data_IF_147444115109
#
_entry.id   IF_147444115109
#
_cell.length_a   1.000
_cell.length_b   1.000
_cell.length_c   1.000
_cell.angle_alpha   90.00
_cell.angle_beta   90.00
_cell.angle_gamma   90.00
#
_symmetry.space_group_name_H-M   'P 1'
#
loop_
_entity.id
_entity.type
_entity.pdbx_description
1 polymer ?
#
# COMPACT_ATOMS: atom_id res chain seq x y z
N UNK A 1 2.08 3.61 -7.94
CA UNK A 1 0.74 3.56 -9.00
C UNK A 1 -0.28 2.49 -8.25
N UNK A 2 -1.49 2.58 -8.25
CA UNK A 2 -2.13 2.15 -7.83
C UNK A 2 -3.07 2.38 -6.35
N UNK A 3 -3.64 1.90 -5.30
CA UNK A 3 -4.49 2.88 -4.51
C UNK A 3 -3.62 2.85 -3.52
N UNK A 4 -2.04 2.38 -3.33
CA UNK A 4 -1.18 2.36 -2.42
C UNK A 4 -0.73 4.04 -2.20
N UNK A 5 -1.11 4.53 -3.98
CA UNK A 5 -0.69 6.26 -4.10
C UNK A 5 -1.39 7.15 -3.74
N UNK A 6 -2.61 7.09 -3.25
CA UNK A 6 -3.22 7.72 -2.37
C UNK A 6 -2.88 8.19 -1.08
N UNK A 7 -2.60 7.03 -0.16
CA UNK A 7 -1.92 6.89 0.90
C UNK A 7 -0.55 7.87 1.09
N UNK A 8 0.47 7.61 -0.13
CA UNK A 8 1.72 7.82 -0.39
C UNK A 8 1.57 9.96 -0.77
N UNK A 9 0.48 10.07 -1.01
CA UNK A 9 0.40 11.56 -1.37
C UNK A 9 -0.34 12.43 -0.14
N UNK A 10 -1.24 12.01 1.04
CA UNK A 10 -1.68 12.18 1.95
C UNK A 10 -0.68 12.49 3.17
N UNK A 11 -0.07 10.86 3.68
CA UNK A 11 0.32 10.58 4.83
C UNK A 11 1.17 9.42 4.36
N UNK A 12 2.20 9.86 3.70
CA UNK A 12 3.77 9.10 3.45
C UNK A 12 4.36 8.31 4.41
N UNK A 13 4.23 7.18 3.71
CA UNK A 13 4.44 5.61 4.79
C UNK A 13 5.65 4.70 3.89
N UNK A 14 6.59 5.28 4.66
CA UNK A 14 8.18 4.49 3.76
C UNK A 14 8.62 3.11 4.49
N UNK A 15 8.86 2.81 3.52
CA UNK A 15 9.02 0.95 3.54
C UNK A 15 9.25 0.45 4.74
N UNK A 16 10.92 1.69 5.51
CA UNK A 16 11.39 1.66 6.73
C UNK A 16 10.84 1.55 8.10
N UNK A 17 9.20 2.48 7.46
CA UNK A 17 8.73 2.66 8.77
C UNK A 17 7.35 1.07 9.28
N UNK A 18 7.57 0.55 10.33
CA UNK A 18 6.84 -0.60 10.85
C UNK A 18 5.18 -0.06 10.47
N UNK A 19 4.87 1.55 10.14
CA UNK A 19 3.45 1.71 10.48
C UNK A 19 2.82 1.38 8.98
N UNK A 20 1.55 1.25 8.83
CA UNK A 20 0.83 1.10 8.09
C UNK A 20 -0.38 2.37 7.96
N UNK A 21 -1.26 2.70 6.72
CA UNK A 21 -1.92 3.77 6.62
C UNK A 21 -3.33 3.32 6.60
N UNK A 22 -4.35 4.17 6.69
CA UNK A 22 -5.84 3.12 6.83
C UNK A 22 -6.03 4.12 6.41
N UNK A 23 -6.85 4.15 5.30
CA UNK A 23 -7.93 5.50 4.64
C UNK A 23 -9.25 5.09 4.10
N UNK A 24 -10.58 5.95 4.56
CA UNK A 24 -11.89 5.62 4.39
C UNK A 24 -11.64 6.87 3.03
N UNK A 25 -12.50 6.26 1.96
CA UNK A 25 -12.72 6.90 0.71
C UNK A 25 -13.93 7.03 0.84
N UNK A 26 -14.18 8.76 0.44
CA UNK A 26 -15.50 8.95 0.05
C UNK A 26 -15.69 9.18 -0.99
N UNK A 27 -16.91 9.50 -2.17
CA UNK A 27 -17.23 10.44 -3.27
C UNK A 27 -16.25 11.94 -3.41
N UNK A 28 -15.52 11.79 -4.52
CA UNK A 28 -14.48 13.23 -4.33
C UNK A 28 -15.83 14.22 -4.60
N UNK A 29 -16.52 14.31 -4.72
CA UNK A 29 -17.41 15.49 -4.75
C UNK A 29 -18.08 15.87 -3.56
N UNK A 30 -18.06 15.23 -2.08
CA UNK A 30 -18.30 15.07 -0.84
C UNK A 30 -16.92 15.05 0.21
N UNK A 31 -15.85 14.59 -0.29
CA UNK A 31 -14.62 14.33 1.02
C UNK A 31 -14.11 15.49 1.14
N UNK A 32 -13.58 15.24 1.76
CA UNK A 32 -12.85 16.79 2.76
C UNK A 32 -11.55 16.96 2.12
N UNK A 33 -11.11 15.92 1.55
CA UNK A 33 -9.76 15.50 1.08
C UNK A 33 -9.52 15.41 -0.41
N UNK A 34 -9.45 15.55 -1.40
CA UNK A 34 -9.23 15.06 -3.13
C UNK A 34 -7.33 15.29 -3.40
N UNK A 35 -7.01 13.72 -3.85
CA UNK A 35 -5.87 13.92 -4.43
C UNK A 35 -5.80 13.40 -5.91
N UNK A 36 -5.08 13.71 -6.88
CA UNK A 36 -5.07 13.14 -8.41
C UNK A 36 -4.26 12.05 -8.15
N UNK A 37 -4.52 10.77 -7.87
CA UNK A 37 -3.33 9.36 -7.40
C UNK A 37 -3.37 8.90 -9.01
N UNK A 38 -2.58 8.92 -9.13
CA UNK A 38 -2.04 7.62 -10.28
C UNK A 38 -2.36 6.23 -9.82
N UNK A 39 -3.48 5.72 -10.17
CA UNK A 39 -4.44 4.53 -9.77
C UNK A 39 -3.77 3.07 -11.01
N UNK A 40 -3.73 3.88 -11.91
CA UNK A 40 -3.13 3.23 -12.93
C UNK A 40 -2.03 3.55 -14.05
N UNK A 41 -1.48 2.90 -14.93
CA UNK A 41 -0.23 3.59 -16.21
C UNK A 41 -1.36 4.40 -16.86
N UNK A 42 -1.30 5.50 -16.98
CA UNK A 42 -1.90 6.51 -17.86
C UNK A 42 -3.52 7.03 -17.34
N UNK A 43 -3.36 6.78 -16.06
CA UNK A 43 -5.00 7.40 -15.40
C UNK A 43 -4.08 7.96 -13.93
N UNK A 44 -4.50 9.34 -13.87
CA UNK A 44 -4.34 9.68 -12.91
C UNK A 44 -5.50 10.79 -12.69
N UNK A 45 -6.26 10.53 -11.41
CA UNK A 45 -7.83 10.84 -11.55
C UNK A 45 -8.18 11.09 -9.96
N UNK A 46 -8.91 12.42 -9.55
CA UNK A 46 -9.33 12.87 -8.24
C UNK A 46 -10.12 11.62 -7.76
N UNK A 47 -9.14 11.34 -6.49
CA UNK A 47 -9.96 10.45 -5.32
C UNK A 47 -10.15 11.29 -4.47
N UNK A 48 -11.59 10.93 -3.42
CA UNK A 48 -11.78 11.43 -2.47
C UNK A 48 -11.72 10.67 -0.77
N UNK A 49 -11.02 11.57 -0.20
CA UNK A 49 -10.45 10.66 1.61
C UNK A 49 -11.48 11.31 1.85
N UNK A 50 -12.22 10.58 3.01
CA UNK A 50 -12.69 11.31 4.13
C UNK A 50 -11.86 11.43 5.49
N UNK A 51 -11.47 10.47 5.56
CA UNK A 51 -10.07 10.64 6.32
C UNK A 51 -9.21 9.46 6.31
N UNK A 52 -7.80 9.72 7.41
CA UNK A 52 -6.90 8.88 7.14
C UNK A 52 -6.50 8.83 8.79
N UNK A 53 -5.69 7.34 9.11
CA UNK A 53 -5.30 7.23 9.47
C UNK A 53 -3.80 6.50 9.75
N UNK A 54 -2.55 6.80 11.20
CA UNK A 54 -1.46 5.88 11.22
C UNK A 54 -2.62 4.48 11.50
N UNK A 55 -1.76 3.39 11.22
CA UNK A 55 -2.10 2.08 11.88
C UNK A 55 -0.62 1.31 12.09
N UNK A 56 -0.73 1.37 14.25
CA UNK A 56 0.49 0.66 14.61
C UNK A 56 0.82 -1.08 14.16
N UNK A 57 1.88 -1.73 14.53
CA UNK A 57 1.70 -3.07 14.37
C UNK A 57 0.75 -3.09 15.87
N UNK A 58 0.11 -4.75 15.84
CA UNK A 58 -0.67 -4.96 16.28
C UNK A 58 -2.15 -4.78 16.26
N UNK A 59 -2.25 -3.36 15.68
CA UNK A 59 -3.64 -2.69 15.72
C UNK A 59 -4.44 -3.58 14.80
N UNK A 60 -5.88 -3.89 14.88
CA UNK A 60 -6.58 -4.60 14.59
C UNK A 60 -7.55 -3.80 14.20
N UNK A 61 -8.26 -3.95 12.65
CA UNK A 61 -9.66 -2.89 12.11
C UNK A 61 -10.82 -3.94 11.97
N UNK A 62 -12.10 -4.09 12.26
CA UNK A 62 -13.07 -4.95 11.56
C UNK A 62 -13.56 -4.27 10.52
N UNK A 63 -13.71 -5.42 9.27
CA UNK A 63 -14.04 -4.47 8.15
C UNK A 63 -15.91 -5.55 8.59
N UNK A 64 -16.46 -4.36 8.53
CA UNK A 64 -18.17 -5.00 8.91
C UNK A 64 -19.09 -4.77 7.42
N UNK A 65 -18.41 -4.34 6.81
CA UNK A 65 -19.46 -4.70 5.43
C UNK A 65 -19.32 -5.14 4.53
N UNK A 66 -20.43 -5.83 3.42
CA UNK A 66 -19.54 -6.79 2.64
C UNK A 66 -19.61 -6.16 1.51
N UNK A 67 -18.28 -7.03 1.18
CA UNK A 67 -17.73 -6.26 -0.23
C UNK A 67 -16.53 -7.17 -0.54
N UNK A 68 -15.63 -6.72 -0.80
CA UNK A 68 -14.16 -7.93 -1.05
C UNK A 68 -12.87 -6.91 -0.50
N UNK A 69 -12.19 -7.65 0.11
CA UNK A 69 -11.14 -7.55 0.63
C UNK A 69 -10.05 -7.67 -0.81
N UNK A 70 -9.19 -7.20 -1.42
CA UNK A 70 -8.11 -7.33 -2.46
C UNK A 70 -7.07 -7.36 -1.60
N UNK A 71 -5.65 -8.53 -1.39
CA UNK A 71 -4.99 -7.98 -1.04
C UNK A 71 -3.51 -8.15 -1.91
N UNK A 72 -2.75 -7.18 -2.15
CA UNK A 72 -1.78 -6.93 -3.49
C UNK A 72 -2.29 -6.93 -4.78
N UNK A 73 -3.12 -6.95 -4.82
CA UNK A 73 -3.89 -6.98 -6.28
C UNK A 73 -3.53 -8.30 -6.78
N UNK A 74 -3.69 -9.34 -6.28
CA UNK A 74 -3.29 -10.54 -6.14
C UNK A 74 -4.22 -11.57 -5.88
N UNK A 75 -4.82 -11.28 -4.45
CA UNK A 75 -5.58 -11.98 -4.04
C UNK A 75 -7.05 -11.01 -3.33
N UNK A 76 -8.24 -11.85 -3.29
CA UNK A 76 -9.09 -11.36 -3.48
C UNK A 76 -10.37 -12.64 -1.92
N UNK A 77 -11.04 -11.89 -1.25
CA UNK A 77 -12.07 -12.24 -0.58
C UNK A 77 -13.20 -11.89 -0.61
N UNK A 78 -13.94 -12.15 -0.70
CA UNK A 78 -15.34 -12.05 -0.74
C UNK A 78 -16.29 -12.00 0.48
N UNK A 79 -16.72 -10.86 0.90
CA UNK A 79 -17.73 -10.59 2.11
C UNK A 79 -19.03 -10.84 2.01
N UNK A 80 -19.88 -11.63 2.40
CA UNK A 80 -21.42 -11.00 2.28
C UNK A 80 -21.86 -10.81 3.56
N UNK A 81 -23.02 -10.01 3.45
CA UNK A 81 -23.60 -9.64 4.83
C UNK A 81 -23.77 -10.62 5.60
N UNK A 82 -23.09 -10.08 7.29
CA UNK A 82 -23.26 -10.68 8.16
C UNK A 82 -21.79 -11.28 8.47
N UNK A 83 -21.17 -11.21 7.35
CA UNK A 83 -19.97 -11.54 8.15
C UNK A 83 -18.74 -11.24 8.65
N UNK A 84 -17.84 -11.60 9.30
CA UNK A 84 -17.39 -10.29 10.28
C UNK A 84 -15.79 -10.85 9.54
N UNK A 85 -15.23 -9.47 9.12
CA UNK A 85 -13.79 -9.51 8.96
C UNK A 85 -12.72 -8.52 9.69
N UNK A 86 -11.62 -9.06 9.93
CA UNK A 86 -10.65 -8.10 10.76
C UNK A 86 -9.22 -8.31 10.02
N UNK A 87 -8.95 -7.29 9.68
CA UNK A 87 -6.95 -6.68 9.80
C UNK A 87 -5.98 -6.34 10.56
N UNK A 88 -5.31 -6.82 10.78
CA UNK A 88 -4.10 -6.56 11.44
C UNK A 88 -3.06 -6.44 11.11
N UNK A 89 -2.39 -5.49 10.87
CA UNK A 89 -0.96 -4.81 11.02
C UNK A 89 0.18 -5.78 11.86
N UNK A 90 1.04 -6.62 10.74
CA UNK A 90 2.22 -7.42 11.57
C UNK A 90 3.36 -7.20 11.20
N UNK A 91 4.08 -6.87 12.74
CA UNK A 91 5.54 -6.19 12.12
C UNK A 91 6.63 -7.62 11.76
N UNK A 92 6.22 -8.50 11.92
CA UNK A 92 6.86 -9.91 11.48
C UNK A 92 6.96 -10.20 10.16
N UNK A 93 6.80 -9.18 9.21
CA UNK A 93 6.36 -9.10 7.77
C UNK A 93 8.00 -10.34 6.82
N UNK A 94 7.36 -11.01 5.46
CA UNK A 94 8.65 -11.34 4.81
C UNK A 94 9.86 -10.24 4.62
N UNK A 95 10.96 -10.74 4.63
CA UNK A 95 12.05 -9.95 4.42
C UNK A 95 12.17 -9.78 3.04
N UNK A 96 12.36 -8.07 3.16
CA UNK A 96 12.22 -7.26 2.13
C UNK A 96 13.67 -7.18 1.49
N UNK A 97 14.23 -7.52 0.00
CA UNK A 97 15.84 -7.13 -0.44
C UNK A 97 15.78 -5.28 -0.55
N UNK A 98 16.83 -4.93 0.01
CA UNK A 98 17.03 -3.26 -0.28
C UNK A 98 18.27 -3.62 -2.09
N UNK A 99 17.10 -3.16 -2.60
CA UNK A 99 17.65 -3.54 -4.21
C UNK A 99 18.16 -2.20 -4.68
N UNK A 100 18.29 -1.14 -4.26
CA UNK A 100 19.10 -0.16 -4.00
C UNK A 100 20.85 -0.89 -3.85
N UNK A 101 20.62 -1.32 -2.71
CA UNK A 101 22.37 -1.37 -1.84
C UNK A 101 22.59 -2.24 -2.05
N UNK A 102 21.84 -3.68 -2.87
CA UNK A 102 22.00 -4.84 -3.45
C UNK A 102 22.66 -4.43 -4.71
N UNK A 103 21.99 -3.76 -5.80
CA UNK A 103 22.64 -3.13 -6.61
C UNK A 103 24.04 -2.71 -6.55
N UNK A 104 24.12 -1.25 -5.74
CA UNK A 104 24.97 -1.00 -5.61
C UNK A 104 26.18 -1.91 -5.28
N UNK A 105 26.16 -2.87 -4.32
CA UNK A 105 27.33 -3.65 -4.33
C UNK A 105 27.43 -4.77 -5.11
N UNK A 106 26.59 -5.68 -5.88
CA UNK A 106 26.80 -5.97 -6.87
C UNK A 106 27.52 -4.98 -8.02
N UNK A 107 27.80 -4.00 -8.39
CA UNK A 107 28.46 -3.28 -8.99
C UNK A 107 30.12 -3.17 -8.52
N UNK A 108 30.48 -2.70 -7.20
CA UNK A 108 31.57 -3.07 -6.49
C UNK A 108 32.07 -4.22 -6.89
N UNK A 109 31.59 -4.59 -6.35
CA UNK A 109 32.03 -6.26 -6.60
C UNK A 109 32.32 -7.02 -8.18
N UNK A 110 31.77 -6.08 -9.16
CA UNK A 110 31.65 -6.56 -10.64
C UNK A 110 30.55 -8.30 -10.68
N UNK A 111 30.08 -8.05 -9.96
CA UNK A 111 29.24 -9.72 -9.78
C UNK A 111 28.56 -9.60 -11.33
N UNK A 112 28.23 -8.60 -11.91
CA UNK A 112 27.34 -8.46 -13.14
C UNK A 112 27.88 -8.20 -14.35
N UNK A 113 29.16 -7.89 -14.45
CA UNK A 113 30.03 -7.73 -15.34
C UNK A 113 31.23 -8.69 -16.03
N UNK A 114 31.01 -9.08 -17.27
CA UNK A 114 31.95 -9.71 -17.91
C UNK A 114 33.44 -9.10 -18.77
N UNK A 115 33.88 -9.01 -18.60
CA UNK A 115 35.13 -8.89 -19.25
C UNK A 115 34.97 -9.13 -20.69
N UNK A 116 35.01 -7.99 -21.40
CA UNK A 116 35.15 -8.03 -22.89
C UNK A 116 36.34 -8.63 -23.25
N UNK A 117 36.47 -9.32 -24.46
CA UNK A 117 37.30 -10.47 -25.05
C UNK A 117 38.05 -9.38 -25.67
#
# INVERSE_FOLDING_TARGET
>A
IGLSSIAGLLCPSPRSDAHGVVLHLAPSDRAPHVVHAPIAPGLVVPVGVESWQEMTPGTTIGVTEGGVIAVDGEREVELRAGDEATVTLRATGPRAVDVPRVMAEAARLQLLARPSR
#
